data_IF_607672345720
#
_entry.id   IF_607672345720
#
_cell.length_a   1.000
_cell.length_b   1.000
_cell.length_c   1.000
_cell.angle_alpha   90.00
_cell.angle_beta   90.00
_cell.angle_gamma   90.00
#
_symmetry.space_group_name_H-M   'P 1'
#
loop_
_entity.id
_entity.type
_entity.pdbx_description
1 polymer ?
#
# COMPACT_ATOMS: atom_id res chain seq x y z
N UNK A 1 -18.65 8.29 11.14
CA UNK A 1 -18.92 7.12 11.84
C UNK A 1 -17.11 7.27 12.46
N UNK A 2 -16.94 7.23 13.91
CA UNK A 2 -15.31 7.79 14.30
C UNK A 2 -15.05 6.00 13.84
N UNK A 3 -13.49 6.33 13.60
CA UNK A 3 -12.68 4.98 13.39
C UNK A 3 -12.30 4.44 14.70
N UNK A 4 -12.34 3.46 14.49
CA UNK A 4 -12.49 2.57 16.18
C UNK A 4 -10.66 1.94 15.86
N UNK A 5 -9.70 2.69 16.66
CA UNK A 5 -8.21 2.32 16.54
C UNK A 5 -7.84 0.91 17.55
N UNK A 6 -9.00 0.57 18.45
CA UNK A 6 -9.00 -0.57 19.35
C UNK A 6 -8.96 -1.63 18.84
N UNK A 7 -10.12 -1.69 17.46
CA UNK A 7 -10.39 -2.99 16.80
C UNK A 7 -8.80 -3.20 16.38
N UNK A 8 -8.01 -2.68 16.26
CA UNK A 8 -6.54 -2.85 15.33
C UNK A 8 -6.11 -4.42 15.87
N UNK A 9 -6.36 -3.93 16.82
CA UNK A 9 -5.27 -5.26 17.89
C UNK A 9 -6.04 -6.46 17.79
N UNK A 10 -7.29 -7.03 17.97
CA UNK A 10 -7.91 -8.06 17.63
C UNK A 10 -8.05 -7.93 16.58
N UNK A 11 -8.12 -8.10 15.31
CA UNK A 11 -8.03 -8.27 13.68
C UNK A 11 -7.28 -9.13 13.49
N UNK A 12 -7.42 -10.82 13.33
CA UNK A 12 -7.23 -11.92 13.33
C UNK A 12 -6.00 -11.40 11.84
N UNK A 13 -4.59 -12.38 12.03
CA UNK A 13 -3.77 -12.08 10.50
C UNK A 13 -3.94 -13.69 10.20
N UNK A 14 -3.68 -13.72 8.74
CA UNK A 14 -3.55 -14.84 7.70
C UNK A 14 -2.53 -14.90 7.22
N UNK A 15 -1.43 -16.38 6.87
CA UNK A 15 -0.49 -16.18 5.90
C UNK A 15 -1.08 -15.84 4.38
N UNK A 16 -0.37 -15.49 3.61
CA UNK A 16 -0.63 -15.26 1.94
C UNK A 16 0.50 -15.53 1.51
N UNK A 17 0.65 -16.47 0.37
CA UNK A 17 1.87 -16.76 -0.34
C UNK A 17 1.17 -16.15 -1.76
N UNK A 18 2.33 -15.39 -2.62
CA UNK A 18 1.19 -14.85 -3.98
C UNK A 18 2.29 -14.58 -4.49
N UNK A 19 2.20 -14.37 -5.88
CA UNK A 19 3.52 -13.33 -6.88
C UNK A 19 2.33 -12.01 -6.77
N UNK A 20 3.35 -11.14 -6.88
CA UNK A 20 2.84 -9.74 -6.67
C UNK A 20 3.92 -8.94 -7.08
N UNK A 21 3.74 -7.72 -8.05
CA UNK A 21 4.70 -7.04 -9.06
C UNK A 21 4.47 -5.70 -8.89
N UNK A 22 5.64 -4.72 -9.00
CA UNK A 22 6.01 -3.24 -8.97
C UNK A 22 6.46 -2.67 -9.77
N UNK A 23 5.71 -1.30 -10.32
CA UNK A 23 6.37 -0.32 -11.17
C UNK A 23 7.51 0.01 -10.19
N UNK A 24 8.93 0.12 -10.91
CA UNK A 24 10.10 0.92 -10.14
C UNK A 24 10.52 1.93 -11.64
N UNK A 25 10.75 3.04 -11.17
CA UNK A 25 11.56 4.08 -11.97
C UNK A 25 12.64 3.31 -12.67
N UNK A 26 13.36 3.47 -13.63
CA UNK A 26 14.02 2.61 -14.01
C UNK A 26 15.55 3.05 -13.39
N UNK A 27 15.93 4.08 -12.82
CA UNK A 27 16.65 4.64 -12.74
C UNK A 27 17.06 4.02 -10.93
N UNK A 28 15.99 3.22 -10.30
CA UNK A 28 16.23 2.86 -9.14
C UNK A 28 16.02 1.06 -9.12
N UNK A 29 15.99 0.49 -10.46
CA UNK A 29 15.54 -1.05 -10.79
C UNK A 29 16.51 -1.93 -10.12
N UNK A 30 17.97 -1.51 -9.85
CA UNK A 30 18.38 -2.38 -9.38
C UNK A 30 18.21 -2.78 -7.40
N UNK A 31 17.26 -1.65 -7.08
CA UNK A 31 16.68 -1.66 -5.84
C UNK A 31 15.18 -2.18 -5.21
N UNK A 32 15.19 -3.78 -6.41
CA UNK A 32 13.69 -3.60 -6.20
C UNK A 32 13.30 -3.84 -4.56
N UNK A 33 13.70 -3.84 -3.66
CA UNK A 33 13.13 -3.91 -2.64
C UNK A 33 13.64 -2.58 -1.66
N UNK A 34 13.78 -1.66 -2.17
CA UNK A 34 14.19 -0.31 -1.38
C UNK A 34 12.58 0.40 -0.84
N UNK A 35 12.63 0.53 0.02
CA UNK A 35 11.54 1.73 0.43
C UNK A 35 11.41 2.86 0.86
N UNK A 36 13.07 3.51 0.41
CA UNK A 36 13.46 4.64 0.44
C UNK A 36 12.31 5.84 0.54
N UNK A 37 11.32 5.29 -1.17
CA UNK A 37 10.41 6.26 -1.47
C UNK A 37 9.58 6.71 -0.63
N UNK A 38 9.12 5.69 -0.07
CA UNK A 38 7.60 5.96 0.93
C UNK A 38 8.05 6.49 2.04
N UNK A 39 9.25 6.31 2.59
CA UNK A 39 9.69 6.84 3.85
C UNK A 39 9.73 8.44 3.40
N UNK A 40 10.78 8.92 2.04
CA UNK A 40 10.72 10.42 2.46
C UNK A 40 9.39 10.89 1.68
N UNK A 41 8.07 10.09 1.10
CA UNK A 41 7.51 11.06 0.57
C UNK A 41 6.04 10.51 0.54
N UNK A 42 6.17 9.80 1.47
CA UNK A 42 4.62 8.73 1.89
C UNK A 42 4.23 8.03 0.82
N UNK A 43 3.26 7.72 1.76
CA UNK A 43 1.87 6.60 0.70
C UNK A 43 0.49 6.64 1.08
N UNK A 44 -0.25 5.77 0.75
CA UNK A 44 -1.67 5.87 1.47
C UNK A 44 -1.53 5.73 2.86
N UNK A 45 -1.05 4.83 3.55
CA UNK A 45 -0.97 3.89 4.25
C UNK A 45 0.36 4.35 5.33
N UNK A 46 1.01 5.43 4.72
CA UNK A 46 1.95 5.99 5.58
C UNK A 46 2.58 7.21 5.68
N UNK A 47 2.36 7.64 6.30
CA UNK A 47 2.58 9.18 6.54
C UNK A 47 4.23 9.50 5.99
N UNK A 48 4.47 10.92 5.55
CA UNK A 48 6.19 11.36 5.44
C UNK A 48 6.87 11.09 6.78
N UNK A 49 7.67 10.21 6.87
CA UNK A 49 8.93 10.16 7.72
C UNK A 49 8.55 9.60 9.02
N UNK A 50 7.56 8.45 9.02
CA UNK A 50 7.22 8.05 9.98
C UNK A 50 7.38 6.44 9.82
N UNK A 51 7.52 6.00 9.15
CA UNK A 51 7.87 4.57 8.34
C UNK A 51 7.40 4.18 6.90
N UNK A 52 8.52 3.34 6.18
CA UNK A 52 8.64 3.18 4.80
C UNK A 52 7.28 1.57 5.17
N UNK A 53 7.13 1.61 3.75
CA UNK A 53 6.22 0.51 2.94
C UNK A 53 6.72 0.22 1.60
N UNK A 54 6.56 -1.33 1.55
CA UNK A 54 6.85 -1.51 0.00
C UNK A 54 5.37 -1.76 -0.39
N UNK A 55 4.91 -1.14 -1.59
CA UNK A 55 3.99 -0.81 -2.03
C UNK A 55 3.42 -1.66 -2.89
N UNK A 56 2.98 -3.30 -3.59
CA UNK A 56 3.04 -4.17 -4.17
C UNK A 56 1.35 -4.16 -5.04
N UNK A 57 0.99 -4.55 -6.32
CA UNK A 57 0.05 -5.03 -6.76
C UNK A 57 0.07 -6.45 -6.92
N UNK A 58 -1.21 -7.36 -7.29
CA UNK A 58 -1.14 -8.24 -7.70
C UNK A 58 -1.41 -9.10 -9.20
N UNK A 59 -1.27 -7.68 -10.18
CA UNK A 59 -0.85 -7.66 -11.33
C UNK A 59 0.07 -6.55 -11.95
N UNK A 60 0.64 -6.63 -13.11
CA UNK A 60 0.92 -5.60 -13.29
C UNK A 60 0.40 -4.72 -14.01
N UNK A 61 -0.88 -4.85 -14.51
CA UNK A 61 -2.10 -4.33 -14.72
C UNK A 61 -2.51 -3.27 -13.51
N UNK A 62 -3.05 -3.29 -12.75
CA UNK A 62 -2.52 -2.88 -11.77
C UNK A 62 -1.57 -2.25 -10.87
N UNK A 63 -0.88 -1.85 -11.02
CA UNK A 63 0.81 -1.43 -10.91
C UNK A 63 0.71 -0.41 -12.25
N UNK A 64 0.75 -0.97 -13.24
CA UNK A 64 0.44 0.43 -14.33
C UNK A 64 -0.95 1.13 -14.51
N UNK A 65 -1.98 0.69 -13.73
CA UNK A 65 -2.97 1.79 -13.68
C UNK A 65 -2.89 2.73 -12.27
N UNK A 66 -2.00 2.35 -11.39
CA UNK A 66 -1.26 3.15 -10.77
C UNK A 66 -0.37 4.18 -11.12
N UNK A 67 0.49 3.63 -11.04
CA UNK A 67 0.96 4.77 -12.32
C UNK A 67 0.89 5.72 -13.22
N UNK A 68 -0.37 4.92 -13.98
CA UNK A 68 -0.56 5.97 -14.79
C UNK A 68 -1.52 7.37 -14.54
N UNK A 69 -2.91 6.73 -13.44
CA UNK A 69 -3.07 7.65 -12.29
C UNK A 69 -2.44 8.80 -11.58
N UNK A 70 -1.24 8.54 -11.31
CA UNK A 70 0.04 9.62 -10.50
C UNK A 70 0.14 9.99 -11.49
N UNK A 71 0.65 9.70 -12.88
CA UNK A 71 1.14 10.62 -14.27
C UNK A 71 -0.21 11.64 -14.27
N UNK A 72 -1.37 11.33 -14.46
CA UNK A 72 -2.68 11.97 -14.82
C UNK A 72 -2.66 13.40 -14.39
N UNK A 73 -1.92 13.14 -13.18
CA UNK A 73 -2.30 14.52 -12.27
C UNK A 73 -1.02 15.72 -12.40
N UNK A 74 0.27 15.55 -13.28
CA UNK A 74 0.90 16.01 -13.44
C UNK A 74 2.19 15.59 -14.54
N UNK A 75 2.36 14.64 -15.08
CA UNK A 75 3.47 13.99 -15.64
C UNK A 75 2.99 13.17 -16.69
N UNK A 76 4.11 12.68 -17.86
CA UNK A 76 3.75 12.21 -19.12
C UNK A 76 4.92 10.86 -18.96
N UNK A 77 4.04 9.78 -19.11
CA UNK A 77 4.67 8.48 -18.91
C UNK A 77 5.36 8.45 -20.55
N UNK A 78 6.88 8.17 -20.22
CA UNK A 78 7.84 8.11 -20.97
C UNK A 78 7.87 6.41 -21.22
N UNK A 79 7.61 6.16 -22.42
CA UNK A 79 8.58 4.39 -22.51
C UNK A 79 9.84 4.51 -21.83
N UNK A 80 10.23 2.82 -21.45
CA UNK A 80 11.44 2.80 -20.58
C UNK A 80 11.50 3.35 -19.11
N UNK A 81 10.64 4.67 -19.11
CA UNK A 81 10.95 5.34 -17.74
C UNK A 81 10.41 4.26 -16.10
N UNK A 82 10.11 3.08 -16.32
CA UNK A 82 9.42 2.29 -15.13
C UNK A 82 9.89 0.60 -15.96
N UNK A 83 10.34 -0.21 -14.61
CA UNK A 83 10.78 -1.54 -15.00
C UNK A 83 9.91 -2.26 -14.17
N UNK A 84 8.95 -3.68 -14.75
CA UNK A 84 8.35 -4.28 -13.69
C UNK A 84 9.22 -4.96 -13.39
N UNK A 85 8.65 -5.18 -12.23
CA UNK A 85 9.37 -6.10 -11.12
C UNK A 85 8.74 -7.37 -11.01
N UNK A 86 8.36 -8.44 -10.11
CA UNK A 86 7.89 -9.55 -10.14
C UNK A 86 8.39 -10.47 -9.16
N UNK A 87 7.48 -10.26 -7.68
CA UNK A 87 8.34 -10.77 -6.58
C UNK A 87 7.31 -12.24 -5.89
N UNK A 88 7.97 -13.53 -5.24
CA UNK A 88 7.06 -14.33 -4.83
C UNK A 88 7.27 -13.74 -3.39
N UNK A 89 5.96 -13.39 -2.93
CA UNK A 89 5.58 -12.91 -1.58
C UNK A 89 5.28 -14.29 -0.52
N UNK A 90 5.59 -14.61 0.24
CA UNK A 90 5.35 -15.43 1.35
C UNK A 90 5.50 -14.97 2.91
N UNK A 91 4.04 -14.05 3.27
CA UNK A 91 3.82 -13.16 4.12
C UNK A 91 2.88 -14.02 5.11
N UNK A 92 3.56 -14.38 6.50
CA UNK A 92 3.21 -14.60 7.61
C UNK A 92 1.87 -14.54 8.01
N UNK A 93 2.09 -13.02 8.19
CA UNK A 93 0.96 -12.25 8.56
C UNK A 93 0.20 -11.35 8.25
N UNK A 94 -0.54 -11.20 7.71
CA UNK A 94 -1.69 -10.25 6.52
C UNK A 94 -3.18 -9.93 7.10
N UNK A 95 -3.32 -9.06 7.26
CA UNK A 95 -4.42 -8.39 7.44
C UNK A 95 -5.08 -8.10 6.42
N UNK A 96 -6.42 -8.64 6.14
CA UNK A 96 -7.49 -8.31 5.24
C UNK A 96 -8.53 -7.05 5.34
N UNK A 97 -7.66 -5.87 4.96
CA UNK A 97 -8.58 -4.65 4.70
C UNK A 97 -9.32 -4.77 3.21
N UNK A 98 -9.66 -5.45 2.76
CA UNK A 98 -10.20 -5.59 0.95
C UNK A 98 -11.85 -6.34 1.49
N UNK A 99 -11.67 -6.49 2.99
CA UNK A 99 -13.27 -7.20 3.26
C UNK A 99 -14.06 -6.12 4.04
N UNK A 100 -15.46 -6.15 3.43
CA UNK A 100 -16.09 -5.10 4.30
C UNK A 100 -16.57 -5.57 5.82
N UNK A 101 -16.87 -6.56 5.98
CA UNK A 101 -16.48 -7.16 7.59
C UNK A 101 -15.44 -5.86 8.46
N UNK A 102 -14.45 -6.09 7.98
CA UNK A 102 -12.95 -6.09 8.73
C UNK A 102 -13.61 -4.61 8.72
N UNK A 103 -13.44 -3.90 7.69
CA UNK A 103 -13.54 -2.68 7.64
C UNK A 103 -14.46 -1.79 8.29
N UNK A 104 -15.70 -2.50 8.61
CA UNK A 104 -16.90 -2.24 8.98
C UNK A 104 -16.75 -2.56 11.00
N UNK A 105 -15.52 -3.09 11.14
CA UNK A 105 -15.57 -2.94 12.47
C UNK A 105 -14.42 -1.79 12.53
N UNK A 106 -13.86 -1.74 11.79
CA UNK A 106 -12.43 -0.40 11.95
C UNK A 106 -13.58 0.64 12.08
N UNK A 107 -14.73 1.40 11.34
CA UNK A 107 -15.70 2.21 11.64
C UNK A 107 -15.29 2.72 10.12
N UNK A 108 -14.75 2.33 8.87
CA UNK A 108 -14.69 2.99 7.65
C UNK A 108 -15.25 2.07 6.90
N UNK A 109 -15.48 2.21 5.46
CA UNK A 109 -15.57 1.61 4.07
C UNK A 109 -14.28 1.71 3.00
N UNK A 110 -14.49 0.30 2.08
CA UNK A 110 -13.93 0.73 0.90
C UNK A 110 -13.24 1.96 0.27
N UNK A 111 -14.93 2.93 0.13
CA UNK A 111 -14.80 4.36 -0.15
C UNK A 111 -14.07 5.07 0.16
N UNK A 112 -13.92 5.15 1.49
CA UNK A 112 -12.98 5.76 2.25
C UNK A 112 -11.26 6.02 2.40
N UNK A 113 -11.31 4.40 2.20
CA UNK A 113 -9.83 4.38 2.43
C UNK A 113 -9.08 4.28 0.97
N UNK A 114 -10.17 4.74 -0.19
CA UNK A 114 -9.70 4.85 -1.93
C UNK A 114 -10.24 5.84 -2.04
N UNK A 115 -10.05 6.99 -1.25
CA UNK A 115 -10.19 8.15 -1.83
C UNK A 115 -9.04 8.98 -2.89
N UNK A 116 -9.31 9.42 -3.75
CA UNK A 116 -8.01 9.74 -4.83
C UNK A 116 -7.33 10.68 -3.91
N UNK A 117 -6.03 10.99 -3.75
CA UNK A 117 -5.85 12.00 -3.35
C UNK A 117 -5.88 12.36 -2.10
N UNK A 118 -6.54 11.82 -1.26
CA UNK A 118 -6.94 11.44 -0.05
C UNK A 118 -6.84 10.64 0.86
N UNK A 119 -5.60 10.53 1.51
CA UNK A 119 -4.92 9.38 2.25
C UNK A 119 -5.11 9.23 3.36
N UNK A 120 -5.94 10.42 4.31
CA UNK A 120 -6.06 10.49 5.62
C UNK A 120 -6.78 9.11 6.32
N UNK A 121 -7.83 8.49 5.80
CA UNK A 121 -8.41 7.38 6.81
C UNK A 121 -6.95 6.20 6.47
N UNK A 122 -6.81 6.11 5.05
CA UNK A 122 -5.74 4.84 5.24
C UNK A 122 -4.27 5.23 6.21
N UNK A 123 -3.90 6.13 5.98
CA UNK A 123 -2.73 6.58 7.03
C UNK A 123 -3.32 6.49 8.30
N UNK A 124 -4.05 6.83 8.89
CA UNK A 124 -5.34 6.18 10.29
C UNK A 124 -4.79 4.84 10.59
N UNK A 125 -5.15 4.40 9.61
CA UNK A 125 -4.89 2.84 9.78
C UNK A 125 -3.24 1.71 9.83
N UNK A 126 -2.35 2.58 8.62
CA UNK A 126 -1.41 2.08 8.78
C UNK A 126 -0.31 2.33 10.24
N UNK A 127 -0.14 3.46 10.83
CA UNK A 127 0.74 3.45 11.95
C UNK A 127 0.20 2.63 13.31
N UNK A 128 -1.14 2.32 13.46
CA UNK A 128 -1.37 1.27 14.19
C UNK A 128 -0.77 0.52 13.62
N UNK A 129 -1.30 -0.46 12.57
CA UNK A 129 -0.71 -1.71 12.12
C UNK A 129 0.69 -1.74 12.01
N UNK A 130 1.86 -0.93 11.97
CA UNK A 130 2.93 -0.84 11.38
C UNK A 130 3.63 -1.24 13.26
N UNK A 131 2.76 -0.05 14.18
CA UNK A 131 3.09 -0.52 15.40
C UNK A 131 2.86 -2.36 16.05
N UNK A 132 1.92 -2.75 15.44
CA UNK A 132 1.44 -3.67 15.91
C UNK A 132 2.43 -4.98 15.29
N UNK A 133 3.53 -4.72 14.39
CA UNK A 133 4.47 -5.61 13.91
C UNK A 133 3.48 -7.08 12.26
N UNK A 134 2.78 -6.42 12.27
CA UNK A 134 1.59 -7.11 11.36
C UNK A 134 2.51 -6.63 9.99
N UNK A 135 2.68 -5.81 9.50
CA UNK A 135 2.59 -4.81 8.64
C UNK A 135 4.32 -4.83 7.78
#
# INVERSE_FOLDING_TARGET
MPFKSEELQSLESEPLEAEAFRYIRSRYADEPLSTVGSLKHGGRYNVTQSFSALYLGFSEEVCQAEVSAGILSGGVLKKGAFVAWKYHTDLKKVIRLDEEATLSRLGTTKQNISIPGNHWTASVIGLPLFERGDV
#
